data_IF_911219363022
#
_entry.id   IF_911219363022
#
_cell.length_a   1.000
_cell.length_b   1.000
_cell.length_c   1.000
_cell.angle_alpha   90.00
_cell.angle_beta   90.00
_cell.angle_gamma   90.00
#
_symmetry.space_group_name_H-M   'P 1'
#
loop_
_entity.id
_entity.type
_entity.pdbx_description
1 polymer ?
#
# COMPACT_ATOMS: atom_id res chain seq x y z
N UNK A 1 27.31 -4.66 15.36
CA UNK A 1 26.91 -4.40 14.81
C UNK A 1 25.86 -4.86 14.13
N UNK A 2 25.60 -4.39 14.77
CA UNK A 2 24.56 -4.75 14.18
C UNK A 2 24.94 -5.50 13.50
N UNK A 3 24.81 -6.17 13.95
CA UNK A 3 25.60 -6.82 13.09
C UNK A 3 25.22 -7.59 12.31
N UNK A 4 23.63 -7.75 12.07
CA UNK A 4 22.69 -7.45 10.68
C UNK A 4 22.80 -6.14 10.21
N UNK A 5 23.22 -6.26 9.02
CA UNK A 5 22.93 -5.61 7.72
C UNK A 5 22.70 -6.04 6.75
N UNK A 6 21.35 -5.79 6.82
CA UNK A 6 20.22 -6.08 5.93
C UNK A 6 20.53 -4.96 4.94
N UNK A 7 20.54 -5.25 3.75
CA UNK A 7 21.16 -3.67 3.12
C UNK A 7 19.67 -3.52 2.49
N UNK A 8 18.53 -4.21 2.47
CA UNK A 8 17.76 -3.81 2.45
C UNK A 8 16.43 -3.58 3.47
N UNK A 9 15.98 -3.28 4.06
CA UNK A 9 15.17 -3.26 5.33
C UNK A 9 14.19 -1.88 5.14
N UNK A 10 13.17 -2.25 4.81
CA UNK A 10 12.26 -1.25 4.58
C UNK A 10 11.18 -0.78 5.65
N UNK A 11 10.73 -0.01 6.12
CA UNK A 11 9.52 -0.10 7.17
C UNK A 11 8.37 0.04 6.26
N UNK A 12 7.41 -0.38 7.15
CA UNK A 12 6.29 -0.27 6.91
C UNK A 12 4.70 0.59 7.25
N UNK A 13 3.75 0.98 6.55
CA UNK A 13 2.68 1.75 6.86
C UNK A 13 1.74 1.05 7.03
N UNK A 14 0.62 1.10 7.36
CA UNK A 14 -0.77 -0.05 7.78
C UNK A 14 -1.71 1.46 7.07
N UNK A 15 -2.88 0.62 6.74
CA UNK A 15 -4.01 1.68 6.44
C UNK A 15 -4.78 1.09 6.74
N UNK A 16 -5.72 1.65 7.26
CA UNK A 16 -6.69 0.39 8.44
C UNK A 16 -7.75 0.45 7.10
N UNK A 17 -9.13 -0.46 7.51
CA UNK A 17 -10.40 -0.35 6.40
C UNK A 17 -10.89 0.90 6.45
N UNK A 18 -11.42 0.78 5.13
CA UNK A 18 -12.68 1.99 5.07
C UNK A 18 -11.78 3.32 5.19
N UNK A 19 -10.52 3.53 4.10
CA UNK A 19 -9.95 4.74 3.78
C UNK A 19 -10.13 4.71 2.63
N UNK A 20 -9.97 6.28 2.39
CA UNK A 20 -10.01 6.78 0.62
C UNK A 20 -8.79 7.62 0.96
N UNK A 21 -8.26 6.88 -0.28
CA UNK A 21 -7.22 7.90 -0.66
C UNK A 21 -6.12 8.67 0.39
N UNK A 22 -5.42 7.18 1.55
CA UNK A 22 -4.86 7.95 2.45
C UNK A 22 -3.18 7.67 1.68
N UNK A 23 -2.89 9.02 2.10
CA UNK A 23 -1.50 8.95 1.67
C UNK A 23 -0.80 8.39 2.49
N UNK A 24 0.56 7.85 1.68
CA UNK A 24 1.40 6.76 2.86
C UNK A 24 2.66 7.67 2.96
N UNK A 25 2.85 7.95 3.77
CA UNK A 25 4.03 9.00 5.05
C UNK A 25 3.43 9.77 4.75
N UNK A 26 3.80 10.59 6.20
CA UNK A 26 3.20 12.18 6.08
C UNK A 26 2.64 13.21 5.10
N UNK A 27 4.09 13.55 4.49
CA UNK A 27 4.30 13.98 3.10
C UNK A 27 3.77 13.58 2.10
N UNK A 28 4.22 12.60 1.89
CA UNK A 28 4.54 11.37 0.29
C UNK A 28 4.89 12.81 -0.42
N UNK A 29 5.52 11.92 -1.50
CA UNK A 29 5.84 13.08 -2.77
C UNK A 29 6.43 11.82 -3.87
N UNK A 30 6.06 12.32 -5.28
CA UNK A 30 7.06 11.71 -6.02
C UNK A 30 8.51 11.09 -5.66
N UNK A 31 8.66 10.23 -6.39
CA UNK A 31 9.50 9.11 -6.08
C UNK A 31 9.99 8.46 -4.90
N UNK A 32 8.89 8.69 -4.05
CA UNK A 32 8.74 7.70 -2.66
C UNK A 32 8.93 5.82 -3.46
N UNK A 33 9.32 5.13 -2.36
CA UNK A 33 9.45 3.87 -3.02
C UNK A 33 8.40 3.03 -2.22
N UNK A 34 7.41 1.98 -3.41
CA UNK A 34 6.23 1.18 -2.66
C UNK A 34 7.11 0.22 -3.16
N UNK A 35 7.99 -1.22 -2.29
CA UNK A 35 8.34 -2.17 -2.29
C UNK A 35 7.36 -3.11 -2.74
N UNK A 36 6.44 -3.41 -1.99
CA UNK A 36 5.18 -4.68 -1.88
C UNK A 36 3.73 -4.14 -0.95
N UNK A 37 2.80 -4.31 -1.18
CA UNK A 37 1.77 -4.27 -0.45
C UNK A 37 1.42 -5.92 0.16
N UNK A 38 0.39 -5.95 1.14
CA UNK A 38 0.00 -6.79 1.54
C UNK A 38 -1.30 -6.66 2.23
N UNK A 39 -2.13 -7.54 1.35
CA UNK A 39 -3.70 -6.75 1.92
C UNK A 39 -4.78 -8.10 2.56
N UNK A 40 -5.14 -7.51 3.53
CA UNK A 40 -5.51 -8.75 4.79
C UNK A 40 -7.01 -8.61 4.00
N UNK A 41 -7.71 -9.59 3.83
CA UNK A 41 -8.98 -9.41 3.31
C UNK A 41 -9.77 -10.19 4.44
N UNK A 42 -10.44 -9.66 5.67
CA UNK A 42 -10.95 -10.01 6.91
C UNK A 42 -12.62 -10.29 6.22
N UNK A 43 -13.24 -9.74 5.54
CA UNK A 43 -14.78 -10.03 4.68
C UNK A 43 -14.97 -9.71 3.64
N UNK A 44 -15.41 -10.39 2.71
CA UNK A 44 -15.29 -10.26 1.33
C UNK A 44 -15.65 -8.75 0.70
N UNK A 45 -14.89 -8.14 -0.23
CA UNK A 45 -14.26 -7.26 -0.75
C UNK A 45 -16.17 -6.55 -1.02
N UNK A 46 -16.60 -5.33 -0.32
CA UNK A 46 -18.07 -4.80 -1.46
C UNK A 46 -17.34 -3.73 -2.59
N UNK A 47 -16.48 -3.29 -1.74
CA UNK A 47 -16.17 -2.04 -3.14
C UNK A 47 -14.64 -2.23 -3.34
N UNK A 48 -13.47 -1.89 -4.28
CA UNK A 48 -12.30 -1.86 -4.83
C UNK A 48 -11.68 -1.20 -4.03
N UNK A 49 -10.55 -2.14 -3.32
CA UNK A 49 -9.28 -1.40 -3.07
C UNK A 49 -7.97 -1.31 -4.16
N UNK A 50 -7.60 -0.13 -3.55
CA UNK A 50 -7.08 0.53 -4.90
C UNK A 50 -5.35 0.87 -4.37
N UNK A 51 -4.53 0.85 -5.18
CA UNK A 51 -2.95 1.19 -5.04
C UNK A 51 -2.94 2.73 -5.96
N UNK A 52 -2.57 3.47 -5.76
CA UNK A 52 -2.58 4.79 -6.66
C UNK A 52 -1.42 5.90 -6.25
N UNK A 53 -0.77 6.25 -7.67
CA UNK A 53 0.08 6.78 -7.47
C UNK A 53 -0.06 8.60 -7.61
N UNK A 54 -0.09 9.20 -7.09
CA UNK A 54 -0.63 10.67 -7.72
C UNK A 54 -2.40 10.06 -8.02
N UNK A 55 -2.62 10.59 -8.87
CA UNK A 55 -3.83 10.22 -9.26
C UNK A 55 -3.93 9.26 -10.65
N UNK A 56 -2.94 7.89 -10.29
CA UNK A 56 -2.82 7.24 -11.60
C UNK A 56 -3.05 5.66 -10.24
N UNK A 57 -4.55 5.13 -10.91
CA UNK A 57 -4.50 3.77 -10.17
C UNK A 57 -3.13 2.89 -10.99
N UNK A 58 -2.54 2.33 -9.60
CA UNK A 58 -1.63 1.34 -10.75
C UNK A 58 -2.29 -0.21 -10.07
N UNK A 59 -2.85 -0.47 -9.21
CA UNK A 59 -3.21 -1.71 -9.30
C UNK A 59 -5.09 -2.02 -8.18
N UNK A 60 -5.96 -2.56 -8.50
CA UNK A 60 -6.94 -3.20 -7.88
C UNK A 60 -7.36 -4.36 -7.44
N UNK A 61 -7.76 -4.72 -6.33
CA UNK A 61 -8.37 -5.55 -5.92
C UNK A 61 -9.58 -5.61 -6.44
N UNK A 62 -10.71 -6.00 -7.27
CA UNK A 62 -11.96 -5.45 -7.49
C UNK A 62 -12.89 -6.22 -5.75
N UNK A 63 -13.78 -5.40 -6.28
CA UNK A 63 -15.41 -5.65 -5.52
C UNK A 63 -15.67 -7.41 -5.41
N UNK A 64 -16.18 -8.16 -4.52
CA UNK A 64 -16.05 -9.55 -4.62
C UNK A 64 -14.64 -10.45 -4.08
N UNK A 65 -13.45 -9.59 -4.00
CA UNK A 65 -12.35 -10.57 -3.62
C UNK A 65 -12.74 -11.40 -2.33
N UNK A 66 -12.38 -12.51 -2.14
CA UNK A 66 -12.97 -13.15 -1.00
C UNK A 66 -11.39 -13.29 -0.29
N UNK A 67 -11.64 -13.54 1.49
CA UNK A 67 -11.28 -13.27 2.62
C UNK A 67 -9.90 -14.33 2.22
N UNK A 68 -8.83 -13.67 2.77
CA UNK A 68 -7.97 -14.42 2.46
C UNK A 68 -5.99 -13.14 2.38
N UNK A 69 -5.26 -13.10 2.19
CA UNK A 69 -4.12 -12.56 2.29
C UNK A 69 -3.69 -12.58 0.98
N UNK A 70 -3.45 -11.31 0.12
CA UNK A 70 -3.03 -11.42 -1.15
C UNK A 70 -1.91 -10.44 -1.06
N UNK A 71 -0.82 -10.83 -1.25
CA UNK A 71 0.71 -10.04 -1.19
C UNK A 71 1.16 -9.71 -3.12
N UNK A 72 1.38 -8.33 -3.20
CA UNK A 72 1.67 -7.91 -4.48
C UNK A 72 2.89 -7.48 -4.21
N UNK A 73 4.42 -7.28 -4.97
CA UNK A 73 5.28 -7.40 -5.07
C UNK A 73 5.10 -6.27 -6.24
N UNK A 74 5.79 -4.83 -5.91
CA UNK A 74 5.61 -3.44 -6.83
C UNK A 74 7.17 -3.24 -6.98
N UNK A 75 7.63 -2.79 -6.42
CA UNK A 75 9.11 -2.54 -6.59
C UNK A 75 9.11 -1.35 -7.27
N UNK A 76 8.16 -0.28 -7.05
CA UNK A 76 8.21 1.40 -8.19
C UNK A 76 8.30 2.44 -7.05
N UNK A 77 9.09 3.12 -7.98
CA UNK A 77 9.05 4.68 -7.26
C UNK A 77 7.64 5.52 -7.93
N UNK A 78 7.11 6.45 -7.03
CA UNK A 78 6.50 7.03 -7.68
C UNK A 78 6.45 8.61 -8.91
N UNK A 79 6.02 7.82 -9.59
CA UNK A 79 6.18 9.03 -10.93
C UNK A 79 5.66 10.59 -10.79
N UNK A 80 4.25 10.74 -10.28
CA UNK A 80 3.46 11.85 -10.24
C UNK A 80 3.44 12.18 -8.16
N UNK A 81 3.20 10.72 -7.35
CA UNK A 81 3.44 11.06 -5.69
C UNK A 81 2.21 11.44 -5.62
N UNK A 82 1.96 11.41 -4.21
CA UNK A 82 2.20 10.47 -3.10
C UNK A 82 1.55 8.94 -3.57
N UNK A 83 2.12 8.53 -2.98
CA UNK A 83 1.34 6.78 -2.63
C UNK A 83 0.36 6.89 -2.18
N UNK A 84 -0.99 6.57 -2.56
CA UNK A 84 -2.09 6.31 -1.82
C UNK A 84 -2.69 5.23 -1.95
N UNK A 85 -3.56 4.85 -0.84
CA UNK A 85 -4.30 3.40 -0.64
C UNK A 85 -5.58 3.85 -0.39
N UNK A 86 -6.29 3.07 -1.08
CA UNK A 86 -7.79 3.38 -1.39
C UNK A 86 -8.34 1.99 0.00
N UNK A 87 -8.77 1.42 1.21
CA UNK A 87 -9.49 0.45 1.25
C UNK A 87 -10.49 -0.58 1.44
N UNK A 88 -11.85 0.70 1.73
CA UNK A 88 -12.89 0.35 1.67
C UNK A 88 -13.29 -0.82 3.09
N UNK A 89 -14.61 -0.91 3.28
CA UNK A 89 -14.80 -1.88 4.15
C UNK A 89 -14.18 -3.27 4.14
N UNK A 90 -13.80 -3.96 4.82
CA UNK A 90 -13.33 -5.56 5.04
C UNK A 90 -11.96 -6.06 4.70
N UNK A 91 -10.90 -4.24 4.09
CA UNK A 91 -9.78 -5.12 4.00
C UNK A 91 -8.92 -3.70 4.60
N UNK A 92 -7.74 -4.09 5.17
CA UNK A 92 -6.62 -3.87 5.46
C UNK A 92 -5.26 -3.84 4.65
N UNK A 93 -4.63 -2.56 4.32
CA UNK A 93 -3.51 -2.92 3.50
C UNK A 93 -1.94 -2.67 4.37
N UNK A 94 -1.07 -3.37 4.32
CA UNK A 94 0.19 -3.10 4.71
C UNK A 94 1.21 -3.16 3.90
N UNK A 95 1.75 -1.49 3.51
CA UNK A 95 2.42 -1.05 2.54
C UNK A 95 4.23 -1.29 3.25
N UNK A 96 5.08 -1.67 2.53
CA UNK A 96 6.30 -1.84 2.93
C UNK A 96 7.05 -0.75 1.90
N UNK A 97 7.95 0.46 1.83
CA UNK A 97 8.41 1.06 1.34
C UNK A 97 9.11 1.83 1.99
N UNK A 98 9.55 3.32 1.46
CA UNK A 98 10.22 3.94 1.93
C UNK A 98 8.90 5.91 1.65
N UNK A 99 8.30 6.01 2.27
CA UNK A 99 7.61 7.71 2.20
C UNK A 99 8.16 8.17 2.66
N UNK A 100 7.88 9.47 2.10
CA UNK A 100 8.25 11.07 2.87
C UNK A 100 7.48 11.33 4.13
N UNK A 101 7.93 11.78 5.05
CA UNK A 101 7.42 12.06 6.32
C UNK A 101 6.90 13.58 6.34
#
# INVERSE_FOLDING_TARGET
>A
MSGVNLPYQYPYETVAVSQTAQVLGTNGAANDYLHRIVVTVSTALTSTVSIIDGSTTILSLPASTAVGVYTVELGLNAATGPWKVTTGAGAAVLAVGLFSK
#
